data_IF_758169045044
#
_entry.id   IF_758169045044
#
_cell.length_a   1.000
_cell.length_b   1.000
_cell.length_c   1.000
_cell.angle_alpha   90.00
_cell.angle_beta   90.00
_cell.angle_gamma   90.00
#
_symmetry.space_group_name_H-M   'P 1'
#
loop_
_entity.id
_entity.type
_entity.pdbx_description
1 polymer ?
#
# COMPACT_ATOMS: atom_id res chain seq x y z
N UNK A 1 8.43 -5.70 18.95
CA UNK A 1 8.25 -5.73 17.85
C UNK A 1 8.05 -6.68 16.77
N UNK A 2 7.39 -7.03 16.47
CA UNK A 2 7.29 -8.97 15.66
C UNK A 2 6.97 -8.58 14.17
N UNK A 3 7.45 -7.89 13.27
CA UNK A 3 7.13 -8.10 11.98
C UNK A 3 6.90 -9.66 10.94
N UNK A 4 6.06 -9.59 10.89
CA UNK A 4 5.56 -11.44 10.06
C UNK A 4 5.54 -10.90 8.10
N UNK A 5 6.35 -11.41 7.88
CA UNK A 5 6.10 -11.77 6.10
C UNK A 5 4.66 -12.61 5.46
N UNK A 6 4.03 -11.78 4.95
CA UNK A 6 2.67 -11.89 3.91
C UNK A 6 2.82 -12.46 3.02
N UNK A 7 4.03 -11.81 2.45
CA UNK A 7 4.25 -12.16 0.73
C UNK A 7 5.68 -12.34 0.96
N UNK A 8 5.79 -13.91 1.28
CA UNK A 8 7.68 -14.17 1.63
C UNK A 8 7.38 -15.48 0.90
N UNK A 9 6.94 -16.14 -0.20
CA UNK A 9 6.73 -17.16 -0.14
C UNK A 9 7.87 -17.71 -1.85
N UNK A 10 8.00 -16.47 -2.57
CA UNK A 10 8.94 -16.63 -3.78
C UNK A 10 10.08 -16.77 -3.42
N UNK A 11 10.88 -18.22 -3.55
CA UNK A 11 12.32 -18.11 -3.27
C UNK A 11 13.45 -17.20 -4.29
N UNK A 12 12.84 -16.14 -5.11
CA UNK A 12 13.74 -14.74 -5.22
C UNK A 12 12.24 -13.93 -5.50
N UNK A 13 12.51 -12.86 -4.68
CA UNK A 13 11.57 -11.83 -4.90
C UNK A 13 12.69 -10.85 -5.66
N UNK A 14 11.59 -10.64 -6.47
CA UNK A 14 11.45 -9.27 -7.68
C UNK A 14 11.72 -7.90 -7.43
N UNK A 15 12.48 -7.11 -6.46
CA UNK A 15 11.85 -6.14 -6.30
C UNK A 15 11.54 -5.37 -6.94
N UNK A 16 11.74 -5.15 -8.61
CA UNK A 16 11.00 -4.41 -9.21
C UNK A 16 9.39 -4.67 -9.16
N UNK A 17 9.26 -5.99 -8.71
CA UNK A 17 7.97 -6.52 -9.68
C UNK A 17 6.95 -6.97 -8.48
N UNK A 18 7.53 -7.40 -6.92
CA UNK A 18 7.03 -7.72 -5.82
C UNK A 18 7.58 -7.15 -4.62
N UNK A 19 6.55 -7.23 -3.59
CA UNK A 19 6.84 -6.80 -2.81
C UNK A 19 6.33 -7.74 -1.20
N UNK A 20 7.18 -7.37 0.05
CA UNK A 20 7.20 -7.92 1.08
C UNK A 20 6.05 -7.45 2.18
N UNK A 21 5.14 -7.44 2.15
CA UNK A 21 3.81 -7.08 3.43
C UNK A 21 4.77 -7.27 4.82
N UNK A 22 4.37 -6.90 5.61
CA UNK A 22 4.65 -6.95 6.72
C UNK A 22 2.87 -6.82 7.77
N UNK A 23 2.66 -7.48 8.68
CA UNK A 23 1.91 -7.42 9.64
C UNK A 23 2.56 -7.81 10.98
N UNK A 24 1.30 -7.40 11.47
CA UNK A 24 1.25 -7.58 13.06
C UNK A 24 0.03 -7.88 13.61
N UNK A 25 -0.08 -9.22 14.38
CA UNK A 25 -1.36 -10.13 15.32
C UNK A 25 -2.67 -9.65 14.08
N UNK A 26 -2.68 -10.06 12.73
CA UNK A 26 -3.59 -9.58 11.42
C UNK A 26 -3.89 -8.29 11.14
N UNK A 27 -2.86 -7.03 11.79
CA UNK A 27 -3.27 -6.17 11.02
C UNK A 27 -1.52 -5.86 9.71
N UNK A 28 -2.08 -5.42 9.13
CA UNK A 28 -0.83 -4.71 8.10
C UNK A 28 -0.33 -3.93 8.51
N UNK A 29 0.78 -3.67 7.95
CA UNK A 29 1.57 -1.91 8.97
C UNK A 29 1.85 -1.29 7.17
N UNK A 30 3.12 -2.23 6.60
CA UNK A 30 3.86 -1.62 5.66
C UNK A 30 4.59 -2.83 4.79
N UNK A 31 5.09 -2.09 3.69
CA UNK A 31 6.00 -2.99 2.75
C UNK A 31 7.37 -3.29 3.34
N UNK A 32 8.09 -3.58 2.75
CA UNK A 32 9.51 -3.96 3.24
C UNK A 32 10.50 -2.41 2.81
N UNK A 33 9.93 -1.94 2.32
CA UNK A 33 10.70 -0.52 1.33
C UNK A 33 9.30 0.75 1.55
N UNK A 34 8.45 0.25 1.64
CA UNK A 34 7.33 1.15 1.19
C UNK A 34 6.13 1.52 2.52
N UNK A 35 5.55 2.46 2.33
CA UNK A 35 3.94 2.73 2.29
C UNK A 35 3.39 1.82 1.85
N UNK A 36 1.91 1.83 2.33
CA UNK A 36 0.57 0.86 1.75
C UNK A 36 -0.36 2.18 1.62
N UNK A 37 -0.96 2.06 0.50
CA UNK A 37 -2.75 2.87 0.63
C UNK A 37 -3.83 2.19 0.07
N UNK A 38 -4.56 1.99 0.83
CA UNK A 38 -5.62 1.19 0.56
C UNK A 38 -7.06 1.79 0.42
N UNK A 39 -7.59 1.49 -0.65
CA UNK A 39 -8.53 2.53 -1.33
C UNK A 39 -9.75 1.59 -1.16
N UNK A 40 -11.24 1.72 -0.82
CA UNK A 40 -12.30 1.20 -0.35
C UNK A 40 -13.47 2.71 -1.04
N UNK A 41 -14.31 2.52 -1.52
CA UNK A 41 -15.10 3.69 -2.06
C UNK A 41 -14.71 5.20 -2.11
N UNK A 42 -13.93 4.97 -2.76
CA UNK A 42 -13.18 6.62 -3.18
C UNK A 42 -12.81 7.11 -1.77
N UNK A 43 -12.32 6.39 -0.94
CA UNK A 43 -11.69 6.56 0.87
C UNK A 43 -9.83 6.00 0.11
N UNK A 44 -9.12 6.73 0.95
CA UNK A 44 -7.80 6.64 1.05
C UNK A 44 -7.57 6.16 2.62
N UNK A 45 -6.67 4.92 2.79
CA UNK A 45 -6.62 4.91 4.18
C UNK A 45 -5.19 4.25 4.43
N UNK A 46 -4.60 4.39 5.61
CA UNK A 46 -3.12 3.81 5.65
C UNK A 46 -3.25 3.20 6.96
N UNK A 47 -2.28 2.48 7.26
CA UNK A 47 -2.67 1.56 8.49
C UNK A 47 -1.60 2.49 9.28
N UNK A 48 -2.69 2.48 10.52
CA UNK A 48 -2.62 2.96 11.71
C UNK A 48 -1.31 3.22 12.78
N UNK A 49 -0.65 1.86 12.65
CA UNK A 49 0.21 1.70 13.35
C UNK A 49 1.51 0.79 12.92
N UNK A 50 1.78 1.93 11.29
CA UNK A 50 2.46 1.94 10.39
C UNK A 50 3.69 2.43 11.45
N UNK A 51 5.32 1.89 11.22
CA UNK A 51 6.38 2.56 11.65
C UNK A 51 6.92 3.28 10.93
N UNK A 52 7.30 3.12 9.39
CA UNK A 52 7.36 4.07 8.70
C UNK A 52 6.98 4.90 8.01
N UNK A 53 6.69 6.14 8.00
CA UNK A 53 6.50 7.56 7.37
C UNK A 53 7.12 7.73 6.10
N UNK A 54 7.28 7.24 5.25
CA UNK A 54 8.16 7.60 4.12
C UNK A 54 7.98 8.95 3.88
N UNK A 55 9.06 9.85 3.05
CA UNK A 55 8.95 10.93 1.88
C UNK A 55 7.74 11.07 1.54
N UNK A 56 7.93 10.20 0.33
CA UNK A 56 6.60 9.95 -0.42
C UNK A 56 5.31 10.19 -0.30
N UNK A 57 4.98 9.34 0.98
CA UNK A 57 4.06 9.53 1.46
C UNK A 57 3.59 10.64 2.09
N UNK A 58 4.69 11.27 2.56
CA UNK A 58 4.40 12.50 3.13
C UNK A 58 4.10 13.70 2.20
N UNK A 59 4.53 13.88 1.43
CA UNK A 59 4.65 14.40 -0.13
C UNK A 59 2.73 13.92 -0.21
N UNK A 60 2.74 13.06 -0.35
CA UNK A 60 1.19 12.92 -1.35
C UNK A 60 0.10 13.46 -0.27
N UNK A 61 -0.18 13.26 1.00
CA UNK A 61 -0.40 13.98 2.20
C UNK A 61 -1.20 15.28 2.07
N UNK A 62 0.04 15.68 1.42
CA UNK A 62 -0.40 17.35 1.41
C UNK A 62 -0.38 17.79 0.33
N UNK A 63 -0.55 17.16 -0.72
CA UNK A 63 -0.45 17.50 -2.37
C UNK A 63 -2.04 16.63 -2.95
N UNK A 64 -2.41 15.34 -2.62
CA UNK A 64 -3.60 15.25 -3.16
C UNK A 64 -5.09 15.75 -2.60
N UNK A 65 -5.95 16.02 -3.35
CA UNK A 65 -7.27 16.43 -3.08
C UNK A 65 -7.91 15.44 -1.99
N UNK A 66 -7.59 14.19 -1.94
CA UNK A 66 -7.97 13.36 -1.07
C UNK A 66 -7.42 12.91 0.53
N UNK A 67 -8.19 13.42 1.31
CA UNK A 67 -7.95 13.16 2.80
C UNK A 67 -7.60 11.44 2.98
N UNK A 68 -6.36 11.51 3.44
CA UNK A 68 -5.91 9.83 4.11
C UNK A 68 -6.38 9.52 5.33
N UNK A 69 -7.14 8.67 5.79
CA UNK A 69 -7.47 8.36 7.53
C UNK A 69 -6.71 7.19 7.76
N UNK A 70 -6.07 7.17 8.53
CA UNK A 70 -5.37 6.23 9.50
C UNK A 70 -6.41 5.21 10.48
N UNK A 71 -6.12 4.14 9.92
CA UNK A 71 -7.47 2.53 10.67
C UNK A 71 -6.66 1.66 10.63
N UNK A 72 -7.05 0.72 11.40
CA UNK A 72 -6.39 -0.69 11.23
C UNK A 72 -6.93 -1.57 10.14
N UNK A 73 -5.82 -1.94 9.51
CA UNK A 73 -5.66 -2.52 8.27
C UNK A 73 -5.97 -3.96 8.73
N UNK A 74 -6.90 -4.87 8.58
CA UNK A 74 -7.58 -6.08 9.08
C UNK A 74 -6.89 -7.22 8.00
N UNK A 75 -6.13 -7.73 7.84
CA UNK A 75 -5.79 -9.44 6.93
C UNK A 75 -7.39 -9.82 6.30
N UNK A 76 -8.15 -10.06 7.43
CA UNK A 76 -9.70 -10.87 6.84
C UNK A 76 -10.49 -9.85 6.25
N UNK A 77 -10.42 -8.47 6.14
CA UNK A 77 -11.12 -7.78 5.26
C UNK A 77 -10.53 -7.12 4.66
N UNK A 78 -9.53 -7.81 3.27
CA UNK A 78 -8.50 -6.75 2.08
C UNK A 78 -9.77 -7.12 1.46
N UNK A 79 -10.76 -8.17 1.02
CA UNK A 79 -11.44 -8.13 0.18
C UNK A 79 -12.05 -7.30 0.16
N UNK A 80 -12.44 -5.83 1.09
CA UNK A 80 -13.41 -4.98 1.05
C UNK A 80 -12.57 -3.52 -0.26
N UNK A 81 -11.31 -3.95 -0.29
CA UNK A 81 -10.50 -2.60 -0.94
C UNK A 81 -10.40 -3.08 -2.49
N UNK A 82 -10.78 -1.69 -3.11
CA UNK A 82 -10.57 -2.24 -4.40
C UNK A 82 -9.30 -1.80 -5.24
N UNK A 83 -8.30 -1.09 -4.80
CA UNK A 83 -6.92 -0.98 -4.62
C UNK A 83 -6.15 -1.05 -3.60
N UNK A 84 -5.07 -1.50 -3.82
CA UNK A 84 -3.57 -1.37 -2.67
C UNK A 84 -2.46 -1.02 -3.37
N UNK A 85 -1.77 -0.05 -3.07
CA UNK A 85 -0.65 1.10 -3.49
C UNK A 85 0.53 1.27 -2.87
N UNK A 86 1.41 0.85 -3.54
CA UNK A 86 2.84 1.08 -2.39
C UNK A 86 3.55 2.50 -3.03
N UNK A 87 3.92 3.25 -1.90
CA UNK A 87 4.13 3.93 -2.11
C UNK A 87 5.98 4.69 -1.24
N UNK A 88 6.68 5.05 -2.48
CA UNK A 88 8.01 4.92 -1.60
C UNK A 88 9.14 5.79 -2.60
N UNK A 89 10.14 6.00 -2.33
CA UNK A 89 10.84 6.80 -2.89
C UNK A 89 11.79 6.40 -4.57
N UNK A 90 11.94 5.09 -4.14
CA UNK A 90 12.44 4.03 -5.22
C UNK A 90 11.27 3.47 -5.79
N UNK A 91 10.44 3.45 -5.74
CA UNK A 91 9.48 2.81 -6.49
C UNK A 91 8.34 3.78 -6.82
N UNK A 92 8.36 4.80 -6.56
CA UNK A 92 7.45 5.80 -6.69
C UNK A 92 5.85 5.30 -6.17
N UNK A 93 5.17 5.24 -7.01
CA UNK A 93 3.78 4.69 -6.39
C UNK A 93 3.61 3.59 -7.80
N UNK A 94 2.74 2.63 -7.04
CA UNK A 94 2.66 1.50 -8.00
C UNK A 94 1.16 0.69 -7.11
N UNK A 95 0.68 0.08 -8.42
CA UNK A 95 -0.15 -0.50 -7.82
C UNK A 95 -0.54 -2.20 -7.68
N UNK A 96 -0.88 -3.03 -6.63
CA UNK A 96 -0.47 -3.88 -6.59
C UNK A 96 -1.59 -4.48 -7.31
N UNK A 97 -1.50 -5.80 -8.04
CA UNK A 97 -2.03 -6.60 -8.97
C UNK A 97 -3.14 -7.30 -8.08
N UNK A 98 -1.85 -8.90 -7.13
CA UNK A 98 -2.88 -8.92 -6.22
C UNK A 98 -1.72 -9.55 -5.05
N UNK A 99 -2.46 -9.94 -4.32
CA UNK A 99 -2.31 -10.89 -2.95
C UNK A 99 -2.32 -12.27 -2.78
N UNK A 100 -1.47 -13.11 -3.74
CA UNK A 100 -2.03 -14.59 -3.82
C UNK A 100 -2.40 -15.33 -2.80
N UNK A 101 -1.51 -14.85 -1.40
CA UNK A 101 -1.59 -16.11 0.05
C UNK A 101 -2.93 -15.41 0.08
N UNK A 102 -3.37 -14.24 -0.14
CA UNK A 102 -4.67 -14.00 0.52
C UNK A 102 -6.08 -13.41 -0.51
N UNK A 103 -5.92 -14.11 -1.62
CA UNK A 103 -6.41 -14.45 -2.70
C UNK A 103 -7.26 -12.80 -2.91
N UNK A 104 -6.66 -12.11 -3.25
CA UNK A 104 -7.42 -10.44 -3.15
C UNK A 104 -6.80 -10.28 -5.02
N UNK A 105 -7.16 -9.75 -5.30
CA UNK A 105 -7.06 -8.96 -6.84
C UNK A 105 -7.95 -7.50 -6.99
N UNK A 106 -6.62 -6.80 -7.24
CA UNK A 106 -7.40 -5.31 -7.25
C UNK A 106 -8.64 -5.04 -8.68
N UNK A 107 -9.22 -4.86 -8.21
CA UNK A 107 -10.74 -4.26 -9.53
C UNK A 107 -10.83 -3.30 -9.45
N UNK A 108 -10.12 -1.91 -9.15
CA UNK A 108 -9.89 -0.87 -10.23
C UNK A 108 -8.48 -0.06 -10.09
N UNK A 109 -8.37 0.61 -11.10
CA UNK A 109 -6.97 1.29 -11.56
C UNK A 109 -7.26 3.22 -11.10
N UNK A 110 -8.42 3.84 -10.28
CA UNK A 110 -8.81 4.88 -10.74
C UNK A 110 -8.30 5.54 -9.70
N UNK A 111 -8.52 5.48 -8.65
CA UNK A 111 -7.44 5.83 -8.01
C UNK A 111 -6.18 5.78 -7.26
N UNK A 112 -5.25 4.52 -8.13
CA UNK A 112 -3.90 4.95 -8.72
C UNK A 112 -3.34 5.86 -9.76
N UNK A 113 -4.44 5.90 -10.89
CA UNK A 113 -3.81 7.06 -11.91
C UNK A 113 -4.36 8.06 -11.18
N UNK A 114 -5.08 8.67 -10.50
CA UNK A 114 -4.92 9.94 -9.91
C UNK A 114 -4.07 10.36 -8.79
N UNK A 115 -3.42 9.35 -8.36
CA UNK A 115 -2.46 9.71 -7.18
C UNK A 115 -0.94 10.00 -8.29
N UNK A 116 -1.05 8.75 -9.46
CA UNK A 116 0.23 9.30 -10.19
C UNK A 116 0.11 10.26 -10.77
N UNK A 117 -0.56 10.79 -11.16
CA UNK A 117 -0.48 12.12 -12.01
C UNK A 117 0.05 13.21 -10.89
N UNK A 118 -0.80 13.06 -9.49
CA UNK A 118 0.04 13.99 -8.55
C UNK A 118 1.56 13.94 -8.27
N UNK A 119 1.61 12.82 -8.21
CA UNK A 119 3.36 12.15 -8.00
C UNK A 119 4.02 12.60 -9.18
N UNK A 120 3.72 12.60 -10.34
CA UNK A 120 4.10 12.96 -11.38
C UNK A 120 4.84 14.62 -11.81
N UNK A 121 3.63 15.33 -10.71
CA UNK A 121 4.60 16.88 -10.97
C UNK A 121 5.81 17.30 -10.37
N UNK A 122 6.08 16.26 -9.81
CA UNK A 122 7.06 16.15 -8.65
C UNK A 122 8.77 15.50 -9.41
N UNK A 123 8.06 15.15 -10.23
CA UNK A 123 9.63 14.54 -11.12
C UNK A 123 10.13 15.42 -12.63
#
# INVERSE_FOLDING_TARGET
>A
LQYKKILSLQKKINLQKEEILFYNKSKILEGSTTNLIFVKNNQLFIPKNSYYFGITLSYLTKTIPYKIKKIDILISNFYEYSEILLVGSGKGVVSISSIDQLNWYRSSLKMYKSILKEYSKVL
#
